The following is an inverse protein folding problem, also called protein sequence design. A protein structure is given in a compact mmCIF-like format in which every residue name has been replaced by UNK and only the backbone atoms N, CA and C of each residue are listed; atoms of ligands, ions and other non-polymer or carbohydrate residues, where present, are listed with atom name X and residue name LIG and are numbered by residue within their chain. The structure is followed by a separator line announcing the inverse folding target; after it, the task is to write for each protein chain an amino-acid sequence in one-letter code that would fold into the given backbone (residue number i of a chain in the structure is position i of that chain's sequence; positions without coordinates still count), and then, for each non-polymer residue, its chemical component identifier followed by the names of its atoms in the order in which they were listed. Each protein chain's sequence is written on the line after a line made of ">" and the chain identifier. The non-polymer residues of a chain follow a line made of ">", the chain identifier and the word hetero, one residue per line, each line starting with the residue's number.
data_IF_814784518022
#
_entry.id   IF_814784518022
#
_cell.length_a   1.000
_cell.length_b   1.000
_cell.length_c   1.000
_cell.angle_alpha   90.00
_cell.angle_beta   90.00
_cell.angle_gamma   90.00
#
_symmetry.space_group_name_H-M   'P 1'
#
loop_
_entity.id
_entity.type
_entity.pdbx_description
1 polymer ?
#
# COMPACT_ATOMS: atom_id res chain seq x y z
N UNK A 1 -3.73 -21.85 -3.51
CA UNK A 1 -4.15 -23.08 -4.65
C UNK A 1 -3.89 -22.36 -6.01
N UNK A 2 -5.26 -21.54 -6.44
CA UNK A 2 -5.66 -20.68 -7.84
C UNK A 2 -4.29 -20.14 -8.56
N UNK A 3 -3.90 -19.55 -7.02
CA UNK A 3 -2.76 -17.96 -7.08
C UNK A 3 -1.51 -18.87 -7.64
N UNK A 4 -1.10 -19.89 -6.80
CA UNK A 4 -0.26 -20.60 -7.31
C UNK A 4 -0.08 -21.45 -8.77
N UNK A 5 -1.08 -22.15 -9.07
CA UNK A 5 -1.11 -22.40 -10.25
C UNK A 5 -1.05 -21.64 -11.47
N UNK A 6 -1.35 -20.02 -11.39
CA UNK A 6 -1.22 -19.18 -12.35
C UNK A 6 0.44 -18.88 -12.06
N UNK A 7 1.35 -19.31 -11.04
CA UNK A 7 2.41 -18.88 -11.39
C UNK A 7 2.85 -17.46 -9.92
N UNK A 8 1.53 -17.20 -9.66
CA UNK A 8 1.28 -15.90 -8.43
C UNK A 8 1.61 -15.92 -7.14
N UNK A 9 2.49 -15.59 -7.04
CA UNK A 9 2.81 -15.69 -5.21
C UNK A 9 1.84 -14.59 -4.53
N UNK A 10 1.34 -15.50 -3.32
CA UNK A 10 0.19 -14.59 -2.84
C UNK A 10 0.62 -14.57 -1.01
N UNK A 11 0.83 -13.03 -0.64
CA UNK A 11 1.14 -13.15 0.63
C UNK A 11 -0.03 -12.82 1.47
N UNK A 12 -0.48 -12.74 2.60
CA UNK A 12 -0.80 -12.35 3.43
C UNK A 12 0.02 -12.44 4.48
N UNK A 13 -0.22 -11.04 5.40
CA UNK A 13 0.49 -10.00 6.34
C UNK A 13 0.02 -9.29 7.19
N UNK A 14 0.06 -9.55 8.16
CA UNK A 14 -0.46 -8.52 9.53
C UNK A 14 0.46 -7.72 9.76
N UNK A 15 0.69 -6.72 9.70
CA UNK A 15 1.60 -5.35 9.98
C UNK A 15 2.08 -5.47 11.46
N UNK A 16 0.47 -5.47 12.12
CA UNK A 16 0.71 -5.21 13.49
C UNK A 16 1.78 -5.79 14.61
N UNK A 17 2.35 -4.74 15.06
CA UNK A 17 3.41 -4.83 15.86
C UNK A 17 4.27 -4.85 15.46
N UNK A 18 4.44 -4.92 14.15
CA UNK A 18 5.85 -4.38 13.24
C UNK A 18 6.49 -3.46 13.91
N UNK A 19 7.88 -3.23 13.92
CA UNK A 19 8.48 -2.15 14.39
C UNK A 19 8.82 -0.92 12.93
N UNK A 20 8.67 -1.69 11.78
CA UNK A 20 8.82 -1.15 10.46
C UNK A 20 8.05 -1.59 9.24
N UNK A 21 6.60 -1.54 9.41
CA UNK A 21 6.09 -2.60 8.21
C UNK A 21 6.36 -2.03 6.66
N UNK A 22 6.58 -0.67 6.57
CA UNK A 22 6.76 -0.18 5.39
C UNK A 22 8.16 -0.94 4.21
N UNK A 23 9.17 -0.93 5.68
CA UNK A 23 10.18 -1.78 5.26
C UNK A 23 10.35 -3.11 4.75
N UNK A 24 9.35 -3.84 5.31
CA UNK A 24 9.23 -5.21 5.89
C UNK A 24 8.38 -5.14 4.05
N UNK A 25 7.59 -4.92 4.08
CA UNK A 25 6.73 -4.85 3.08
C UNK A 25 7.40 -4.54 1.38
N UNK A 26 8.04 -3.14 1.56
CA UNK A 26 9.33 -2.95 0.20
C UNK A 26 10.28 -3.97 -0.17
N UNK A 27 10.29 -5.43 1.00
CA UNK A 27 11.47 -6.07 0.68
C UNK A 27 10.99 -7.03 0.55
N UNK A 28 9.81 -7.27 0.28
CA UNK A 28 8.76 -8.21 -0.74
C UNK A 28 9.07 -8.09 -2.14
N UNK A 29 9.72 -6.99 -2.94
CA UNK A 29 9.56 -5.92 -3.95
C UNK A 29 11.12 -5.73 -4.49
N UNK A 30 11.83 -6.37 -3.57
CA UNK A 30 13.75 -5.79 -3.30
C UNK A 30 13.48 -4.44 -3.56
N UNK A 31 12.97 -3.54 -2.61
CA UNK A 31 12.88 -2.37 -2.36
C UNK A 31 12.08 -1.33 -3.58
N UNK A 32 11.69 -1.90 -4.24
CA UNK A 32 11.21 -0.97 -5.38
C UNK A 32 9.56 -0.64 -5.32
N UNK A 33 9.01 -1.33 -4.25
CA UNK A 33 7.52 -0.92 -4.13
C UNK A 33 6.65 -1.59 -4.83
N UNK A 34 5.34 -1.07 -5.03
CA UNK A 34 4.56 -1.81 -5.27
C UNK A 34 3.61 -1.23 -6.77
N UNK A 35 3.51 -1.47 -8.04
CA UNK A 35 3.25 -0.72 -8.86
C UNK A 35 1.29 -0.70 -8.58
N UNK A 36 0.77 -1.58 -7.92
CA UNK A 36 -0.61 -1.07 -7.28
C UNK A 36 -1.33 -1.58 -6.22
N UNK A 37 -1.75 -0.80 -5.88
CA UNK A 37 -1.78 -0.45 -4.53
C UNK A 37 -3.45 -0.02 -4.44
N UNK A 38 -4.28 -0.80 -3.32
CA UNK A 38 -5.70 -1.09 -3.15
C UNK A 38 -6.21 -0.92 -1.79
N UNK A 39 -6.74 0.06 -1.11
CA UNK A 39 -6.54 0.90 -0.01
C UNK A 39 -8.11 0.71 0.61
N UNK A 40 -8.39 -0.45 1.38
CA UNK A 40 -9.82 -0.56 1.56
C UNK A 40 -10.55 -0.38 2.84
N UNK A 41 -9.76 0.02 3.60
CA UNK A 41 -9.80 0.91 4.92
C UNK A 41 -9.93 2.07 5.38
N UNK A 42 -10.11 3.14 6.06
CA UNK A 42 -10.15 4.75 5.70
C UNK A 42 -9.67 4.82 7.42
N UNK A 43 -8.06 4.23 7.26
CA UNK A 43 -7.93 4.85 8.95
C UNK A 43 -6.09 5.63 8.23
N UNK A 44 -6.21 6.09 8.95
CA UNK A 44 -5.06 7.10 8.35
C UNK A 44 -3.63 6.80 8.10
N UNK A 45 -3.02 5.92 9.14
CA UNK A 45 -1.73 4.98 8.70
C UNK A 45 -1.80 4.04 7.52
N UNK A 46 -3.11 3.27 7.35
CA UNK A 46 -3.12 2.84 5.95
C UNK A 46 -2.96 3.25 4.82
N UNK A 47 -3.34 4.39 4.64
CA UNK A 47 -3.16 5.25 3.78
C UNK A 47 -1.90 6.17 3.25
N UNK A 48 -1.07 6.43 4.54
CA UNK A 48 0.23 6.89 4.70
C UNK A 48 1.03 5.71 4.50
N UNK A 49 0.76 4.74 4.73
CA UNK A 49 1.47 3.49 4.11
C UNK A 49 1.68 3.17 3.00
N UNK A 50 0.19 3.09 2.34
CA UNK A 50 0.07 3.14 0.95
C UNK A 50 0.76 4.40 0.10
N UNK A 51 1.49 5.41 0.49
CA UNK A 51 1.90 6.16 -0.31
C UNK A 51 3.32 5.87 -0.24
N UNK A 52 3.64 5.46 1.19
CA UNK A 52 4.87 5.13 1.39
C UNK A 52 5.70 3.94 0.20
N UNK A 53 4.74 2.94 0.02
CA UNK A 53 4.81 1.94 -0.69
C UNK A 53 4.89 1.64 -2.22
N UNK A 54 4.81 2.88 -2.83
CA UNK A 54 3.83 3.22 -3.98
C UNK A 54 5.62 3.01 -4.87
N UNK A 55 5.29 2.41 -5.92
CA UNK A 55 6.52 2.44 -6.70
C UNK A 55 6.55 3.58 -7.39
N UNK A 56 7.38 3.55 -8.82
CA UNK A 56 7.73 4.67 -9.72
C UNK A 56 6.64 3.88 -10.83
N UNK A 57 5.54 4.89 -11.34
CA UNK A 57 4.26 5.12 -11.93
C UNK A 57 3.14 3.62 -11.70
N UNK A 58 3.41 4.19 -10.59
CA UNK A 58 2.85 3.26 -9.44
C UNK A 58 0.89 3.99 -9.73
N UNK A 59 0.24 3.08 -9.04
CA UNK A 59 -1.28 3.22 -9.28
C UNK A 59 -1.98 3.06 -7.69
N UNK A 60 -2.09 4.37 -6.78
CA UNK A 60 -2.92 4.26 -5.51
C UNK A 60 -4.51 4.32 -6.04
N UNK A 61 -5.21 2.87 -5.56
CA UNK A 61 -6.13 2.96 -5.67
C UNK A 61 -7.32 3.36 -4.11
N UNK A 62 -8.03 4.08 -3.78
CA UNK A 62 -8.85 4.14 -2.43
C UNK A 62 -10.35 3.92 -2.84
N UNK A 63 -10.96 3.19 -1.98
CA UNK A 63 -11.82 2.13 -1.87
C UNK A 63 -12.80 2.51 -0.78
N UNK A 64 -12.57 2.71 0.03
CA UNK A 64 -12.92 2.87 1.71
C UNK A 64 -13.92 3.50 2.18
N UNK A 65 -14.57 4.63 1.38
CA UNK A 65 -15.84 5.27 1.67
C UNK A 65 -16.06 5.66 2.94
N UNK A 66 -14.97 6.52 3.40
CA UNK A 66 -14.95 7.51 4.78
C UNK A 66 -16.35 8.06 4.71
N UNK A 67 -16.66 7.56 5.93
CA UNK A 67 -18.24 8.17 6.31
C UNK A 67 -18.00 9.85 6.76
N UNK A 68 -16.89 10.06 7.90
CA UNK A 68 -15.91 11.70 7.97
C UNK A 68 -16.04 12.39 7.19
N UNK A 69 -16.81 13.39 6.84
CA UNK A 69 -16.63 14.66 6.08
C UNK A 69 -15.21 14.97 6.13
N UNK A 70 -14.80 15.31 7.20
CA UNK A 70 -13.44 16.32 6.94
C UNK A 70 -12.00 14.71 7.31
N UNK A 71 -12.17 13.67 7.00
CA UNK A 71 -10.86 12.52 6.63
C UNK A 71 -10.19 13.06 5.49
N UNK A 72 -9.26 13.38 5.90
CA UNK A 72 -7.84 13.51 5.13
C UNK A 72 -6.70 13.08 5.72
N UNK A 73 -5.88 13.08 5.23
CA UNK A 73 -4.36 12.55 5.29
C UNK A 73 -2.99 13.76 5.13
N UNK A 74 -2.09 13.38 5.74
CA UNK A 74 -0.50 13.73 4.97
C UNK A 74 -0.27 13.12 3.62
N UNK A 75 -0.18 13.38 2.54
CA UNK A 75 0.05 12.87 1.49
C UNK A 75 0.49 13.30 0.30
N UNK A 76 1.70 12.54 0.13
CA UNK A 76 3.04 13.07 -0.93
C UNK A 76 2.59 12.68 -2.39
N UNK A 77 2.09 13.39 -3.07
CA UNK A 77 1.66 13.55 -4.10
C UNK A 77 3.01 13.64 -5.37
N UNK A 78 4.31 13.72 -4.86
CA UNK A 78 5.14 13.48 -5.22
C UNK A 78 5.20 12.03 -5.97
N UNK A 79 5.02 11.49 -4.73
CA UNK A 79 5.07 9.36 -4.76
C UNK A 79 4.35 8.89 -5.96
N UNK A 80 3.19 9.67 -6.11
CA UNK A 80 2.56 9.39 -7.31
C UNK A 80 2.88 9.44 -8.69
N UNK A 81 4.22 10.44 -8.51
CA UNK A 81 4.47 10.75 -10.18
C UNK A 81 5.94 10.23 -10.50
N UNK A 82 6.57 9.82 -9.23
CA UNK A 82 8.01 10.22 -9.20
C UNK A 82 8.84 9.23 -8.15
N UNK A 83 8.24 8.19 -7.52
CA UNK A 83 8.96 7.74 -6.61
C UNK A 83 9.97 6.71 -7.23
#
# INVERSE_FOLDING_TARGET
>A
ELAASKGIELVYMNTKGMSDPVQTLRALTGDVGFDDIFVYAAVPAVVEMADELLAEDGCLNFFAGPTDKNFKVPFNFYNVHYN
#
